data_IF_882580103915
#
_entry.id   IF_882580103915
#
_cell.length_a   1.000
_cell.length_b   1.000
_cell.length_c   1.000
_cell.angle_alpha   90.00
_cell.angle_beta   90.00
_cell.angle_gamma   90.00
#
_symmetry.space_group_name_H-M   'P 1'
#
loop_
_entity.id
_entity.type
_entity.pdbx_description
1 polymer ?
#
# COMPACT_ATOMS: atom_id res chain seq x y z
N UNK A 1 11.23 -3.61 -16.17
CA UNK A 1 10.15 -3.02 -16.81
C UNK A 1 8.86 -4.18 -17.26
N UNK A 2 8.11 -3.92 -17.38
CA UNK A 2 6.76 -4.66 -17.93
C UNK A 2 5.97 -3.87 -18.92
N UNK A 3 4.97 -4.53 -19.78
CA UNK A 3 4.70 -4.07 -20.96
C UNK A 3 3.35 -3.69 -20.17
N UNK A 4 3.48 -2.19 -19.46
CA UNK A 4 2.07 -1.41 -18.69
C UNK A 4 2.46 -0.59 -19.12
N UNK A 5 0.91 0.49 -19.53
CA UNK A 5 1.23 1.77 -20.10
C UNK A 5 1.91 3.09 -18.83
N UNK A 6 0.93 2.76 -17.75
CA UNK A 6 1.13 3.59 -16.23
C UNK A 6 0.89 3.07 -15.30
N UNK A 7 1.51 3.53 -14.17
CA UNK A 7 1.09 2.70 -12.32
C UNK A 7 2.19 2.01 -12.84
N UNK A 8 2.94 1.99 -11.43
CA UNK A 8 3.94 1.13 -10.79
C UNK A 8 3.78 0.56 -9.84
N UNK A 9 4.08 -0.47 -9.24
CA UNK A 9 3.99 -1.24 -7.81
C UNK A 9 5.22 -1.48 -7.36
N UNK A 10 5.32 -0.96 -5.97
CA UNK A 10 6.87 -1.37 -4.98
C UNK A 10 6.61 -2.93 -4.21
N UNK A 11 6.64 -3.68 -4.40
CA UNK A 11 7.04 -4.85 -3.37
C UNK A 11 8.25 -4.42 -2.37
N UNK A 12 8.13 -4.67 -1.11
CA UNK A 12 8.80 -4.17 0.11
C UNK A 12 8.96 -5.46 0.92
N UNK A 13 9.58 -6.17 0.86
CA UNK A 13 10.00 -7.06 1.94
C UNK A 13 11.09 -6.57 3.03
N UNK A 14 10.72 -6.59 4.04
CA UNK A 14 11.20 -5.73 5.50
C UNK A 14 11.52 -6.84 6.96
N UNK A 15 12.89 -6.66 7.17
CA UNK A 15 12.76 -7.26 8.44
C UNK A 15 12.87 -6.25 10.03
N UNK A 16 11.70 -6.32 10.23
CA UNK A 16 11.22 -5.17 11.69
C UNK A 16 11.95 -6.10 13.19
N UNK A 17 12.82 -4.59 13.47
CA UNK A 17 13.48 -5.09 15.15
C UNK A 17 12.23 -5.53 15.93
N UNK A 18 10.99 -4.82 15.64
CA UNK A 18 9.57 -5.63 16.88
C UNK A 18 9.05 -5.71 16.26
N UNK A 19 8.58 -7.77 16.69
CA UNK A 19 7.73 -8.05 16.01
C UNK A 19 6.26 -7.10 16.17
N UNK A 20 5.69 -7.75 14.90
CA UNK A 20 4.39 -6.79 14.64
C UNK A 20 3.31 -7.99 13.98
N UNK A 21 2.20 -8.49 13.80
CA UNK A 21 1.37 -9.24 13.02
C UNK A 21 1.06 -8.61 11.69
N UNK A 22 0.99 -9.26 11.00
CA UNK A 22 0.35 -8.64 9.31
C UNK A 22 -0.76 -7.12 9.75
N UNK A 23 -1.82 -7.74 10.77
CA UNK A 23 -3.15 -6.64 10.64
C UNK A 23 -2.55 -5.39 11.66
N UNK A 24 -1.36 -5.81 12.87
CA UNK A 24 -0.63 -4.00 13.38
C UNK A 24 -0.70 -3.38 12.66
N UNK A 25 0.23 -4.45 11.38
CA UNK A 25 1.27 -3.19 10.57
C UNK A 25 0.13 -2.67 9.45
N UNK A 26 -1.05 -3.23 8.81
CA UNK A 26 -2.02 -2.78 8.35
C UNK A 26 -2.64 -1.65 8.62
N UNK A 27 -3.11 -1.81 10.34
CA UNK A 27 -3.82 -0.96 11.09
C UNK A 27 -3.25 0.08 11.15
N UNK A 28 -1.52 0.19 11.21
CA UNK A 28 -1.01 1.80 11.27
C UNK A 28 -0.47 2.00 10.52
N UNK A 29 -0.70 1.47 9.00
CA UNK A 29 -0.53 2.38 7.74
C UNK A 29 -2.18 2.94 7.51
N UNK A 30 -3.33 2.40 7.85
CA UNK A 30 -4.55 2.68 7.56
C UNK A 30 -4.76 3.60 8.85
N UNK A 31 -4.29 4.04 9.49
CA UNK A 31 -4.31 5.59 10.71
C UNK A 31 -2.97 6.31 10.00
N UNK A 32 -1.80 6.08 9.64
CA UNK A 32 -0.86 6.78 8.75
C UNK A 32 -1.48 7.93 7.66
N UNK A 33 -2.27 6.83 6.65
CA UNK A 33 -3.04 7.30 5.58
C UNK A 33 -4.18 8.43 5.88
N UNK A 34 -5.19 7.77 6.79
CA UNK A 34 -5.50 8.54 7.72
C UNK A 34 -6.02 9.55 8.42
N UNK A 35 -4.37 10.11 9.02
CA UNK A 35 -3.59 11.05 9.98
C UNK A 35 -2.46 11.59 9.07
N UNK A 36 -1.93 11.82 9.63
CA UNK A 36 -0.39 12.27 9.46
C UNK A 36 0.01 12.33 7.60
N UNK A 37 -0.49 11.56 6.89
CA UNK A 37 -0.27 11.43 5.34
C UNK A 37 -1.53 11.44 4.50
N UNK A 38 -2.52 12.01 4.90
CA UNK A 38 -3.79 11.99 4.26
C UNK A 38 -3.45 13.23 3.06
N UNK A 39 -4.07 12.35 2.00
CA UNK A 39 -3.62 13.06 0.57
C UNK A 39 -2.58 12.47 0.16
N UNK A 40 -1.30 12.11 0.91
CA UNK A 40 -0.35 11.63 0.58
C UNK A 40 -0.18 9.79 0.14
N UNK A 41 -0.44 9.46 0.96
CA UNK A 41 -0.74 7.94 1.40
C UNK A 41 -2.06 7.34 1.41
N UNK A 42 -2.87 6.46 0.69
CA UNK A 42 -3.90 6.14 0.44
C UNK A 42 -3.81 4.49 1.04
N UNK A 43 -5.31 4.00 1.60
CA UNK A 43 -5.06 2.51 1.72
C UNK A 43 -5.95 1.94 0.84
N UNK A 44 -6.37 0.55 1.10
CA UNK A 44 -7.25 -0.18 0.57
C UNK A 44 -7.40 -1.54 0.41
N UNK A 45 -8.34 -2.11 0.57
CA UNK A 45 -8.79 -3.36 1.07
C UNK A 45 -9.81 -4.32 -0.21
N UNK A 46 -9.79 -3.34 -1.42
CA UNK A 46 -10.62 -3.59 -2.50
C UNK A 46 -9.87 -4.70 -3.44
N UNK A 47 -10.25 -5.25 -4.27
CA UNK A 47 -9.06 -6.39 -4.99
C UNK A 47 -9.21 -5.11 -6.50
N UNK A 48 -8.50 -4.68 -6.34
CA UNK A 48 -7.52 -3.59 -7.28
C UNK A 48 -6.32 -4.15 -8.29
N UNK A 49 -6.80 -3.60 -9.46
CA UNK A 49 -5.42 -3.70 -10.37
C UNK A 49 -4.88 -2.51 -10.83
N UNK A 50 -4.15 -2.57 -11.84
CA UNK A 50 -3.06 -1.30 -12.33
C UNK A 50 -3.92 -0.39 -12.96
N UNK A 51 -4.69 -0.52 -13.39
CA UNK A 51 -5.79 0.31 -14.09
C UNK A 51 -6.42 0.92 -13.36
N UNK A 52 -6.91 0.66 -12.39
CA UNK A 52 -7.82 1.29 -11.26
C UNK A 52 -7.27 2.71 -10.55
N UNK A 53 -5.61 2.76 -10.79
CA UNK A 53 -5.07 3.63 -10.43
C UNK A 53 -4.55 4.56 -11.17
N UNK A 54 -5.46 4.42 -12.29
CA UNK A 54 -4.08 5.54 -13.24
C UNK A 54 -5.41 7.13 -12.49
N UNK A 55 -4.91 8.05 -12.88
CA UNK A 55 -5.31 9.29 -12.43
C UNK A 55 -5.37 9.44 -10.98
N UNK A 56 -4.68 8.76 -10.48
CA UNK A 56 -5.09 9.12 -8.66
C UNK A 56 -3.64 9.88 -8.33
N UNK A 57 -4.14 10.88 -7.77
CA UNK A 57 -2.86 11.92 -6.93
C UNK A 57 -2.01 11.11 -5.77
N UNK A 58 -2.63 10.40 -4.81
CA UNK A 58 -1.85 10.18 -3.71
C UNK A 58 -0.24 9.60 -4.27
N UNK A 59 0.81 9.98 -3.58
CA UNK A 59 2.19 9.28 -3.48
C UNK A 59 2.03 7.64 -3.75
N UNK A 60 1.27 6.78 -2.96
CA UNK A 60 1.30 5.77 -2.78
C UNK A 60 0.30 5.41 -2.38
N UNK A 61 -0.48 4.08 -2.50
CA UNK A 61 -1.37 3.37 -1.96
C UNK A 61 -1.02 2.14 -2.11
N UNK A 62 -1.48 1.88 -0.39
CA UNK A 62 -1.32 0.69 0.32
C UNK A 62 -2.30 -0.33 -0.02
N UNK A 63 -2.12 -1.70 -1.02
CA UNK A 63 -2.67 -2.84 -0.80
C UNK A 63 -2.64 -3.49 0.27
N UNK A 64 -3.76 -3.54 0.74
CA UNK A 64 -3.82 -4.33 2.36
C UNK A 64 -4.30 -6.01 2.13
N UNK A 65 -4.41 -6.69 0.79
CA UNK A 65 -4.71 -8.23 0.36
C UNK A 65 -3.80 -8.39 -0.42
N UNK A 66 -3.11 -7.77 -1.37
CA UNK A 66 -1.45 -7.92 -2.11
C UNK A 66 -0.43 -8.55 -0.65
N UNK A 67 -0.03 -7.86 0.41
CA UNK A 67 0.87 -8.41 1.11
C UNK A 67 0.54 -9.04 2.43
N UNK A 68 2.04 -9.85 2.47
CA UNK A 68 1.69 -11.16 3.21
C UNK A 68 3.21 -10.65 4.41
N UNK A 69 2.93 -11.51 5.61
CA UNK A 69 4.17 -11.78 6.66
C UNK A 69 4.55 -13.43 6.22
N UNK A 70 5.75 -13.46 6.34
CA UNK A 70 6.57 -14.41 5.99
C UNK A 70 7.06 -15.00 7.75
#
# INVERSE_FOLDING_TARGET
RVPTSNVSVVDLTCRIEKGASYQEIKAAIKEAANGELKGILSYTEDEIVSTDLIGDNHSSIFDAKAGISL
#
